data_IF_424853086965
#
_entry.id   IF_424853086965
#
_cell.length_a   1.000
_cell.length_b   1.000
_cell.length_c   1.000
_cell.angle_alpha   90.00
_cell.angle_beta   90.00
_cell.angle_gamma   90.00
#
_symmetry.space_group_name_H-M   'P 1'
#
loop_
_entity.id
_entity.type
_entity.pdbx_description
1 polymer ?
#
# COMPACT_ATOMS: atom_id res chain seq x y z
N UNK A 1 -1.05 -0.18 13.62
CA UNK A 1 -0.91 0.32 13.16
C UNK A 1 0.01 1.35 12.39
N UNK A 2 -0.24 1.40 10.87
CA UNK A 2 0.76 1.23 9.87
C UNK A 2 1.02 2.49 9.28
N UNK A 3 -0.69 3.35 9.57
CA UNK A 3 -0.62 4.67 9.33
C UNK A 3 0.30 5.80 10.60
N UNK A 4 1.34 6.18 9.38
CA UNK A 4 2.75 6.84 10.61
C UNK A 4 1.52 8.29 11.05
N UNK A 5 1.34 8.93 9.99
CA UNK A 5 1.08 10.35 10.05
C UNK A 5 -0.22 10.26 9.11
N UNK A 6 -1.23 11.18 9.42
CA UNK A 6 -2.15 11.56 8.83
C UNK A 6 -1.98 12.86 8.01
N UNK A 7 -2.84 13.01 6.84
CA UNK A 7 -2.58 13.47 5.76
C UNK A 7 -4.09 14.52 6.25
N UNK A 8 -4.18 15.73 6.21
CA UNK A 8 -5.36 16.46 6.66
C UNK A 8 -5.80 17.04 5.74
N UNK A 9 -5.07 17.11 4.54
CA UNK A 9 -5.79 18.05 2.96
C UNK A 9 -6.68 17.08 2.59
N UNK A 10 -5.86 15.51 2.22
CA UNK A 10 -6.71 14.70 1.75
C UNK A 10 -6.62 13.57 3.04
N UNK A 11 -7.59 13.28 3.95
CA UNK A 11 -7.55 11.96 4.93
C UNK A 11 -7.83 10.55 4.55
N UNK A 12 -8.08 10.51 3.09
CA UNK A 12 -8.31 9.13 2.14
C UNK A 12 -6.30 8.95 1.68
N UNK A 13 -5.49 9.84 1.85
CA UNK A 13 -3.83 9.35 1.50
C UNK A 13 -3.37 9.96 2.79
N UNK A 14 -3.04 8.75 3.90
CA UNK A 14 -2.04 8.68 4.98
C UNK A 14 -0.83 8.80 4.50
N UNK A 15 0.18 9.13 5.56
CA UNK A 15 1.69 8.55 5.58
C UNK A 15 1.26 6.83 6.22
N UNK A 16 1.70 6.11 5.12
CA UNK A 16 2.06 4.85 5.60
C UNK A 16 3.71 4.07 5.76
N UNK A 17 3.88 4.14 7.46
CA UNK A 17 5.11 3.05 7.37
C UNK A 17 5.13 1.76 7.01
N UNK A 18 6.08 1.39 5.61
CA UNK A 18 6.10 0.33 5.22
C UNK A 18 7.87 -0.58 6.05
N UNK A 19 7.57 -1.85 6.37
CA UNK A 19 8.94 -2.41 6.80
C UNK A 19 9.48 -2.73 6.37
N UNK A 20 11.06 -2.09 6.07
CA UNK A 20 12.01 -2.03 4.95
C UNK A 20 12.22 -1.27 3.73
N UNK A 21 10.32 -0.37 3.70
CA UNK A 21 11.32 0.55 2.52
C UNK A 21 10.83 1.96 3.29
N UNK A 22 10.62 1.99 4.37
CA UNK A 22 10.27 3.73 4.93
C UNK A 22 8.61 3.78 5.32
N UNK A 23 8.93 5.57 4.90
CA UNK A 23 7.54 6.36 4.91
C UNK A 23 7.37 6.16 3.56
N UNK A 24 6.03 6.47 2.71
CA UNK A 24 5.53 7.10 1.80
C UNK A 24 4.07 7.58 1.96
N UNK A 25 3.49 8.01 0.95
CA UNK A 25 2.16 8.46 0.79
C UNK A 25 1.28 6.91 0.05
N UNK A 26 0.20 7.20 1.08
CA UNK A 26 -0.94 5.88 0.34
C UNK A 26 -0.61 5.78 -1.18
N UNK A 27 -1.10 6.67 -1.94
CA UNK A 27 -0.82 6.66 -2.95
C UNK A 27 0.20 6.44 -3.78
N UNK A 28 1.70 7.21 -3.08
CA UNK A 28 2.83 6.35 -3.61
C UNK A 28 3.22 4.77 -3.70
N UNK A 29 2.44 4.29 -2.37
CA UNK A 29 2.58 2.93 -2.78
C UNK A 29 1.75 2.13 -3.70
N UNK A 30 0.72 2.86 -3.59
CA UNK A 30 -0.37 2.10 -4.93
C UNK A 30 0.33 2.34 -5.91
N UNK A 31 0.66 3.39 -6.48
CA UNK A 31 1.38 4.00 -7.81
C UNK A 31 2.37 3.11 -7.96
N UNK A 32 3.63 2.37 -6.97
CA UNK A 32 4.92 1.69 -6.80
C UNK A 32 4.49 0.57 -6.99
N UNK A 33 3.45 -0.06 -6.39
CA UNK A 33 2.37 -1.58 -6.34
C UNK A 33 2.10 -1.56 -8.14
N UNK A 34 1.44 -0.65 -8.71
CA UNK A 34 1.17 -0.86 -10.40
C UNK A 34 2.56 -0.76 -10.92
N UNK A 35 3.33 -0.39 -10.75
CA UNK A 35 5.23 -0.28 -11.86
C UNK A 35 5.16 -1.46 -11.35
N UNK A 36 5.21 -2.37 -10.38
CA UNK A 36 5.95 -3.42 -10.30
C UNK A 36 4.54 -4.66 -10.39
N UNK A 37 3.37 -4.50 -11.12
CA UNK A 37 3.03 -5.47 -11.81
C UNK A 37 3.24 -5.30 -12.94
N UNK A 38 3.19 -4.29 -13.55
CA UNK A 38 3.54 -4.33 -15.01
C UNK A 38 5.07 -4.65 -15.47
N UNK A 39 6.13 -4.76 -14.60
CA UNK A 39 7.08 -5.45 -14.67
C UNK A 39 6.81 -6.60 -14.37
N UNK A 40 6.29 -7.50 -13.73
CA UNK A 40 5.82 -8.78 -13.61
C UNK A 40 5.33 -9.17 -14.60
N UNK A 41 4.08 -8.18 -15.45
CA UNK A 41 3.65 -8.66 -16.76
C UNK A 41 4.59 -9.14 -17.59
N UNK A 42 6.11 -7.88 -18.49
CA UNK A 42 7.15 -7.53 -18.96
C UNK A 42 7.44 -8.91 -18.69
N UNK A 43 8.48 -9.27 -17.59
CA UNK A 43 8.93 -10.87 -17.22
C UNK A 43 8.16 -11.58 -17.66
N UNK A 44 6.69 -11.86 -17.45
CA UNK A 44 6.14 -13.28 -18.20
C UNK A 44 6.12 -12.91 -19.54
N UNK A 45 5.81 -12.13 -20.24
CA UNK A 45 6.23 -12.17 -21.50
C UNK A 45 7.41 -12.82 -21.77
N UNK A 46 8.70 -12.38 -21.44
CA UNK A 46 9.82 -13.21 -22.06
C UNK A 46 10.07 -14.16 -20.97
N UNK A 47 9.14 -15.04 -20.62
CA UNK A 47 9.31 -16.29 -19.67
C UNK A 47 10.60 -16.09 -18.43
N UNK A 48 10.62 -15.20 -18.19
CA UNK A 48 11.47 -14.92 -16.99
C UNK A 48 10.98 -14.82 -15.91
N UNK A 49 10.81 -16.72 -15.91
CA UNK A 49 9.80 -16.98 -14.49
C UNK A 49 10.78 -17.55 -13.19
N UNK A 50 12.25 -16.95 -13.22
CA UNK A 50 13.20 -17.04 -12.50
C UNK A 50 13.33 -15.59 -11.62
N UNK A 51 12.77 -14.81 -12.34
CA UNK A 51 12.79 -13.31 -11.92
C UNK A 51 11.62 -13.07 -11.75
N UNK A 52 10.95 -13.51 -11.59
CA UNK A 52 8.94 -13.38 -11.13
C UNK A 52 9.38 -14.32 -9.51
N UNK A 53 9.41 -15.58 -10.25
CA UNK A 53 9.65 -16.23 -8.62
C UNK A 53 10.57 -15.51 -7.44
N UNK A 54 11.67 -14.84 -7.73
CA UNK A 54 12.62 -13.93 -7.19
C UNK A 54 11.67 -12.70 -6.25
N UNK A 55 11.07 -11.88 -7.43
CA UNK A 55 9.75 -11.02 -6.77
C UNK A 55 8.71 -11.11 -5.92
N UNK A 56 8.31 -12.11 -6.33
CA UNK A 56 7.10 -12.65 -5.63
C UNK A 56 7.52 -13.39 -4.27
N UNK A 57 8.18 -14.26 -4.27
CA UNK A 57 8.26 -15.50 -3.18
C UNK A 57 9.63 -14.89 -2.56
N UNK A 58 10.72 -14.24 -3.02
CA UNK A 58 12.27 -14.22 -2.42
C UNK A 58 12.36 -12.67 -1.88
N UNK A 59 11.74 -11.85 -2.84
CA UNK A 59 12.06 -10.50 -2.18
C UNK A 59 10.97 -9.79 -1.04
N UNK A 60 9.82 -10.30 -0.68
CA UNK A 60 8.64 -10.32 -0.50
C UNK A 60 7.71 -8.57 -0.70
N UNK A 61 8.95 -7.90 -1.82
CA UNK A 61 8.17 -6.48 -1.95
C UNK A 61 7.21 -6.28 -2.08
N UNK A 62 6.11 -6.99 -2.87
CA UNK A 62 5.28 -6.98 -3.34
C UNK A 62 3.81 -7.60 -2.59
N UNK A 63 4.29 -8.15 -1.59
CA UNK A 63 3.31 -8.77 -0.45
C UNK A 63 3.30 -7.61 0.65
N UNK A 64 4.52 -6.97 0.94
CA UNK A 64 4.52 -5.85 2.50
C UNK A 64 4.18 -4.94 1.55
N UNK A 65 3.95 -4.80 -0.05
CA UNK A 65 3.42 -3.23 -0.22
C UNK A 65 1.68 -3.27 -0.35
N UNK A 66 1.04 -4.74 -0.96
CA UNK A 66 -0.19 -4.98 -0.96
C UNK A 66 -0.61 -5.22 0.52
N UNK A 67 0.15 -5.54 1.70
CA UNK A 67 -0.54 -5.75 2.82
C UNK A 67 -0.69 -4.54 3.58
N UNK A 68 0.12 -3.39 2.94
CA UNK A 68 0.86 -2.30 3.60
C UNK A 68 -0.57 -1.56 3.26
N UNK A 69 -1.22 -1.64 2.17
CA UNK A 69 -2.25 -1.18 1.33
C UNK A 69 -3.58 -1.49 2.42
N UNK A 70 -3.80 -3.02 2.46
CA UNK A 70 -4.62 -3.95 2.57
C UNK A 70 -5.11 -3.19 4.03
N UNK A 71 -4.25 -3.35 5.15
CA UNK A 71 -4.22 -2.43 6.79
C UNK A 71 -4.45 -1.10 6.54
N UNK A 72 -3.80 -0.13 5.62
CA UNK A 72 -4.13 0.97 5.67
C UNK A 72 -5.48 0.98 5.58
N UNK A 73 -6.39 1.01 4.87
CA UNK A 73 -7.20 0.89 4.40
C UNK A 73 -8.30 -0.11 5.68
N UNK A 74 -7.89 -0.57 6.41
CA UNK A 74 -9.05 -1.39 7.13
C UNK A 74 -8.93 -0.43 8.06
N UNK A 75 -7.55 -0.18 8.72
CA UNK A 75 -7.34 1.33 10.03
C UNK A 75 -8.53 2.50 9.63
N UNK A 76 -8.41 3.13 8.21
CA UNK A 76 -9.16 4.13 7.99
C UNK A 76 -10.64 3.55 7.83
N UNK A 77 -11.30 2.28 7.84
CA UNK A 77 -12.63 2.32 7.85
C UNK A 77 -12.53 1.78 9.93
N UNK A 78 -11.78 1.74 10.32
CA UNK A 78 -11.87 1.84 12.07
C UNK A 78 -12.06 2.69 12.67
N UNK A 79 -10.73 3.77 11.57
CA UNK A 79 -11.13 5.25 12.56
C UNK A 79 -12.53 5.91 12.11
N UNK A 80 -12.78 5.63 10.63
CA UNK A 80 -13.68 6.14 10.34
C UNK A 80 -15.39 5.75 11.00
N UNK A 81 -15.64 4.03 11.73
CA UNK A 81 -16.48 3.72 12.15
C UNK A 81 -15.84 3.86 13.94
N UNK A 82 -15.25 4.38 14.06
CA UNK A 82 -15.02 4.91 15.58
C UNK A 82 -15.98 6.47 15.60
N UNK A 83 -15.49 6.84 14.45
CA UNK A 83 -16.11 8.14 14.86
C UNK A 83 -15.25 9.48 14.84
N UNK A 84 -16.13 11.00 15.33
CA UNK A 84 -15.58 11.89 15.95
C UNK A 84 -14.74 12.83 15.28
N UNK A 85 -13.46 13.38 15.06
CA UNK A 85 -13.18 14.84 14.77
C UNK A 85 -12.31 14.19 13.63
N UNK A 86 -11.45 12.76 14.02
CA UNK A 86 -10.14 12.28 13.43
C UNK A 86 -11.11 11.50 12.11
N UNK A 87 -12.65 10.85 12.29
CA UNK A 87 -13.14 10.16 10.75
C UNK A 87 -13.48 11.03 9.69
N UNK A 88 -13.55 12.54 10.20
CA UNK A 88 -13.67 13.95 8.80
C UNK A 88 -12.84 13.05 7.67
N UNK A 89 -13.86 13.50 6.68
CA UNK A 89 -13.44 13.34 5.35
C UNK A 89 -13.06 11.60 5.02
N UNK A 90 -13.06 10.95 5.75
CA UNK A 90 -12.42 9.25 5.35
C UNK A 90 -13.89 8.89 4.64
N UNK A 91 -13.73 8.50 3.47
CA UNK A 91 -15.06 7.68 3.00
C UNK A 91 -15.22 6.05 3.27
N UNK A 92 -16.25 5.88 2.94
CA UNK A 92 -16.25 4.22 3.30
C UNK A 92 -15.89 3.77 1.51
N UNK A 93 -15.38 2.73 1.61
CA UNK A 93 -14.27 1.39 0.69
C UNK A 93 -15.75 0.85 -0.36
#
# INVERSE_FOLDING_TARGET
ENIYAKNKEDPMNPEVLIQGFGRLMLNQIEDDLVRKFESLADMAKKKDWDGIDYRLNQSGVVQAFIEAIRNTYEELEQIRRRGGMNSRGIKQR
#
